data_IF_955874306116
#
_entry.id   IF_955874306116
#
_cell.length_a   1.000
_cell.length_b   1.000
_cell.length_c   1.000
_cell.angle_alpha   90.00
_cell.angle_beta   90.00
_cell.angle_gamma   90.00
#
_symmetry.space_group_name_H-M   'P 1'
#
loop_
_entity.id
_entity.type
_entity.pdbx_description
1 polymer ?
#
# COMPACT_ATOMS: atom_id res chain seq x y z
N UNK A 1 2.40 -25.33 -3.06
CA UNK A 1 2.83 -23.78 -3.56
C UNK A 1 1.95 -23.21 -3.67
N UNK A 2 0.40 -23.70 -3.96
CA UNK A 2 -0.92 -23.02 -3.65
C UNK A 2 -0.99 -22.15 -2.50
N UNK A 3 -0.97 -22.76 -1.10
CA UNK A 3 -1.26 -22.38 0.14
C UNK A 3 0.13 -20.94 0.23
N UNK A 4 0.96 -20.99 0.05
CA UNK A 4 1.82 -20.25 -0.19
C UNK A 4 1.61 -19.24 -0.66
N UNK A 5 0.85 -19.19 -2.33
CA UNK A 5 0.45 -17.96 -2.66
C UNK A 5 -0.72 -17.36 -2.25
N UNK A 6 -1.82 -18.55 -1.44
CA UNK A 6 -3.04 -17.68 -1.50
C UNK A 6 -3.08 -17.01 0.24
N UNK A 7 -1.61 -17.48 1.08
CA UNK A 7 -1.30 -16.60 2.00
C UNK A 7 -0.62 -15.00 1.40
N UNK A 8 -0.36 -15.23 0.87
CA UNK A 8 0.90 -13.81 0.37
C UNK A 8 -0.46 -13.41 -0.15
N UNK A 9 -1.45 -13.64 -1.06
CA UNK A 9 -2.60 -13.05 -1.80
C UNK A 9 -3.47 -12.38 -0.50
N UNK A 10 -3.79 -13.13 0.61
CA UNK A 10 -4.18 -12.43 1.80
C UNK A 10 -3.56 -11.72 2.35
N UNK A 11 -2.24 -11.40 2.45
CA UNK A 11 -1.53 -10.96 3.00
C UNK A 11 -1.59 -9.23 2.33
N UNK A 12 -1.84 -9.59 0.83
CA UNK A 12 -1.64 -8.16 -0.39
C UNK A 12 -3.41 -7.52 0.18
N UNK A 13 -4.32 -8.59 0.40
CA UNK A 13 -5.96 -7.80 0.26
C UNK A 13 -5.99 -7.10 2.24
N UNK A 14 -5.30 -7.93 2.85
CA UNK A 14 -4.96 -6.72 4.75
C UNK A 14 -4.23 -5.73 4.57
N UNK A 15 -2.91 -5.76 3.67
CA UNK A 15 -2.46 -4.36 3.65
C UNK A 15 -2.96 -3.49 2.84
N UNK A 16 -3.70 -3.58 1.64
CA UNK A 16 -4.88 -2.82 0.68
C UNK A 16 -6.16 -2.53 1.84
N UNK A 17 -6.42 -2.80 2.64
CA UNK A 17 -7.30 -2.71 4.11
C UNK A 17 -7.10 -1.67 4.83
N UNK A 18 -5.44 -1.95 5.34
CA UNK A 18 -5.26 -1.25 6.34
C UNK A 18 -4.73 -0.03 5.85
N UNK A 19 -3.98 0.44 3.62
CA UNK A 19 -4.10 1.67 3.47
C UNK A 19 -5.00 2.34 3.53
N UNK A 20 -6.61 1.80 3.00
CA UNK A 20 -7.60 2.57 3.21
C UNK A 20 -8.05 2.97 4.52
N UNK A 21 -7.88 2.16 6.03
CA UNK A 21 -8.18 2.65 6.77
C UNK A 21 -6.97 3.66 7.36
N UNK A 22 -5.89 3.67 7.19
CA UNK A 22 -4.71 4.53 7.29
C UNK A 22 -5.28 5.98 6.34
N UNK A 23 -5.46 5.87 5.45
CA UNK A 23 -6.18 6.71 4.44
C UNK A 23 -6.96 7.35 4.95
N UNK A 24 -8.09 6.73 5.35
CA UNK A 24 -9.86 7.15 6.04
C UNK A 24 -9.17 7.98 7.32
N UNK A 25 -8.52 7.63 8.21
CA UNK A 25 -8.22 7.86 9.48
C UNK A 25 -7.38 9.56 9.02
N UNK A 26 -6.08 9.79 8.01
CA UNK A 26 -5.47 11.04 8.16
C UNK A 26 -6.64 11.78 7.49
N UNK A 27 -7.79 11.52 6.36
CA UNK A 27 -8.90 12.42 6.43
C UNK A 27 -9.76 12.96 7.58
N UNK A 28 -9.93 11.89 8.13
CA UNK A 28 -10.76 12.58 8.96
C UNK A 28 -10.16 13.49 10.53
N UNK A 29 -8.46 12.93 10.36
CA UNK A 29 -8.03 14.12 11.37
C UNK A 29 -8.01 15.64 10.97
N UNK A 30 -8.45 16.13 12.30
CA UNK A 30 -8.45 18.22 11.86
C UNK A 30 -7.38 18.62 12.46
N UNK A 31 -6.52 18.15 13.63
CA UNK A 31 -5.38 18.77 14.29
C UNK A 31 -4.57 17.72 14.39
N UNK A 32 -2.92 18.58 14.52
CA UNK A 32 -1.82 17.70 15.11
C UNK A 32 -1.52 18.73 16.03
N UNK A 33 -0.88 17.53 17.07
CA UNK A 33 -0.24 18.03 18.40
C UNK A 33 1.09 18.54 17.41
N UNK A 34 1.73 19.34 18.36
CA UNK A 34 3.32 20.36 17.97
C UNK A 34 3.31 20.57 19.54
N UNK A 35 4.25 19.87 19.47
CA UNK A 35 5.02 20.35 21.68
C UNK A 35 3.63 19.93 22.44
N UNK A 36 3.62 21.17 22.80
CA UNK A 36 2.38 21.71 23.86
C UNK A 36 1.19 22.09 23.17
N UNK A 37 1.05 22.51 21.98
CA UNK A 37 0.21 23.13 20.99
C UNK A 37 -0.75 22.07 20.12
N UNK A 38 -1.88 22.37 19.72
CA UNK A 38 -2.62 22.19 19.09
C UNK A 38 -2.91 22.71 17.44
N UNK A 39 -2.31 22.19 16.49
CA UNK A 39 -2.59 23.21 15.34
C UNK A 39 -3.29 22.32 14.39
N UNK A 40 -4.49 22.89 13.48
CA UNK A 40 -5.30 22.93 12.79
C UNK A 40 -3.94 22.08 11.21
N UNK A 41 -4.72 20.73 11.17
CA UNK A 41 -3.94 20.16 9.69
C UNK A 41 -4.34 20.98 8.05
N UNK A 42 -3.38 21.28 7.18
CA UNK A 42 -4.02 21.96 6.33
C UNK A 42 -4.24 20.84 5.19
N UNK A 43 -4.70 21.16 4.26
CA UNK A 43 -4.93 20.16 3.23
C UNK A 43 -3.95 19.43 2.13
N UNK A 44 -3.19 20.13 2.10
CA UNK A 44 -1.87 19.94 1.16
C UNK A 44 -1.33 19.08 2.22
N UNK A 45 -1.15 19.51 3.92
CA UNK A 45 -0.34 18.57 4.56
C UNK A 45 -0.77 16.69 4.43
N UNK A 46 -2.37 16.84 4.50
CA UNK A 46 -3.00 15.80 4.40
C UNK A 46 -2.96 15.03 2.87
N UNK A 47 -2.80 16.00 1.93
CA UNK A 47 -2.34 15.52 0.60
C UNK A 47 -1.32 14.16 0.60
N UNK A 48 0.04 15.08 1.21
CA UNK A 48 1.15 14.98 1.22
C UNK A 48 1.01 13.26 2.21
N UNK A 49 0.75 13.07 3.10
CA UNK A 49 0.18 12.14 4.03
C UNK A 49 -0.29 11.06 3.58
N UNK A 50 -1.14 11.03 3.03
CA UNK A 50 -1.86 10.18 1.89
C UNK A 50 -1.02 9.62 0.36
N UNK A 51 -0.30 10.68 -0.04
CA UNK A 51 0.28 9.97 -0.61
C UNK A 51 1.46 9.76 -0.26
N UNK A 52 2.27 9.55 0.95
CA UNK A 52 3.18 8.62 1.49
C UNK A 52 2.71 7.42 1.88
N UNK A 53 1.43 6.96 1.97
CA UNK A 53 0.80 6.17 3.13
C UNK A 53 0.41 5.42 1.37
N UNK A 54 0.28 5.80 0.35
CA UNK A 54 0.12 5.27 -0.56
C UNK A 54 1.29 4.38 -1.44
N UNK A 55 2.23 5.38 -1.25
CA UNK A 55 3.68 4.88 -1.80
C UNK A 55 4.36 3.57 -0.56
N UNK A 56 4.43 4.39 0.37
CA UNK A 56 4.46 2.94 1.33
C UNK A 56 3.27 1.72 1.24
N UNK A 57 2.66 1.29 0.96
CA UNK A 57 1.60 0.19 0.85
C UNK A 57 2.02 -0.32 -0.55
N UNK A 58 1.56 0.49 -1.12
CA UNK A 58 1.69 0.09 -2.59
C UNK A 58 3.58 -0.40 -3.18
N UNK A 59 4.44 -0.11 -2.45
CA UNK A 59 5.61 -0.98 -2.34
C UNK A 59 5.65 -2.05 -1.34
N UNK A 60 4.57 -2.21 -0.45
CA UNK A 60 4.70 -3.45 0.72
C UNK A 60 4.14 -4.51 -0.40
N UNK A 61 2.92 -3.89 -1.19
CA UNK A 61 2.55 -5.15 -2.32
C UNK A 61 3.51 -5.70 -2.75
N UNK A 62 3.88 -4.28 -3.60
CA UNK A 62 4.92 -4.99 -5.22
C UNK A 62 6.20 -5.65 -4.34
N UNK A 63 6.54 -5.54 -3.01
CA UNK A 63 7.72 -6.92 -2.63
C UNK A 63 6.83 -8.07 -2.76
N UNK A 64 5.87 -7.81 -2.11
CA UNK A 64 4.85 -9.56 -2.27
C UNK A 64 5.20 -9.82 -3.45
N UNK A 65 4.56 -9.19 -4.58
CA UNK A 65 4.59 -9.96 -5.94
C UNK A 65 5.81 -10.42 -6.79
N UNK A 66 6.75 -9.90 -6.11
CA UNK A 66 8.27 -9.99 -6.93
C UNK A 66 8.69 -11.34 -5.83
N UNK A 67 8.61 -11.49 -4.75
CA UNK A 67 8.73 -12.57 -3.84
C UNK A 67 7.92 -13.66 -5.12
N UNK A 68 6.66 -13.46 -4.93
CA UNK A 68 5.85 -14.90 -5.38
C UNK A 68 6.01 -15.38 -6.72
N UNK A 69 6.17 -14.32 -7.81
CA UNK A 69 7.08 -14.63 -8.82
C UNK A 69 8.53 -15.07 -8.88
N UNK A 70 9.13 -14.31 -7.95
CA UNK A 70 10.64 -15.19 -7.89
C UNK A 70 10.32 -16.76 -7.64
N UNK A 71 9.36 -17.24 -6.90
CA UNK A 71 9.08 -18.65 -6.55
C UNK A 71 8.37 -19.08 -7.73
N UNK A 72 7.22 -18.73 -8.33
CA UNK A 72 6.79 -19.24 -9.73
C UNK A 72 7.69 -19.85 -10.69
N UNK A 73 8.60 -18.74 -11.07
CA UNK A 73 9.69 -18.86 -11.78
C UNK A 73 10.62 -20.20 -11.69
N UNK A 74 10.94 -19.97 -10.35
CA UNK A 74 11.50 -21.25 -10.02
C UNK A 74 10.82 -22.42 -9.98
N UNK A 75 9.41 -22.40 -9.92
CA UNK A 75 8.08 -23.34 -10.00
C UNK A 75 8.23 -23.45 -11.69
N UNK A 76 8.68 -22.77 -12.82
CA UNK A 76 8.31 -22.82 -14.08
C UNK A 76 7.00 -22.50 -14.54
N UNK A 77 6.37 -22.05 -13.66
CA UNK A 77 5.01 -20.93 -13.87
C UNK A 77 5.13 -19.71 -14.16
N UNK A 78 4.20 -19.39 -14.75
CA UNK A 78 4.26 -17.80 -15.46
C UNK A 78 3.51 -17.15 -14.03
N UNK A 79 4.40 -15.52 -14.51
CA UNK A 79 4.81 -14.55 -13.53
C UNK A 79 2.93 -14.07 -13.11
N UNK A 80 2.80 -13.36 -11.67
CA UNK A 80 1.84 -12.66 -11.61
C UNK A 80 1.88 -11.50 -11.93
N UNK A 81 0.97 -10.66 -12.64
CA UNK A 81 0.56 -9.38 -12.80
C UNK A 81 0.39 -9.03 -11.28
N UNK A 82 1.00 -7.48 -11.24
CA UNK A 82 0.28 -6.84 -9.72
C UNK A 82 -0.63 -5.80 -10.21
N UNK A 83 -2.07 -5.79 -9.68
CA UNK A 83 -2.81 -4.76 -10.04
C UNK A 83 -2.95 -3.30 -9.30
N UNK A 84 -2.40 -3.83 -8.23
CA UNK A 84 -1.75 -2.52 -7.22
C UNK A 84 -0.79 -1.81 -7.86
N UNK A 85 0.21 -1.98 -8.65
CA UNK A 85 1.30 -1.40 -9.18
C UNK A 85 0.40 -0.33 -10.65
N UNK A 86 0.66 1.06 -9.84
CA UNK A 86 0.25 2.16 -11.12
C UNK A 86 2.18 1.82 -11.74
N UNK A 87 1.41 1.44 -13.40
CA UNK A 87 2.03 1.10 -14.35
C UNK A 87 1.92 3.02 -14.75
N UNK A 88 3.04 3.52 -15.09
CA UNK A 88 3.15 4.91 -15.49
C UNK A 88 2.35 5.02 -16.83
N UNK A 89 1.11 5.23 -17.23
CA UNK A 89 0.23 5.17 -18.06
C UNK A 89 -0.79 5.65 -18.42
N UNK A 90 -1.06 6.99 -19.18
CA UNK A 90 -2.10 7.94 -18.73
C UNK A 90 -1.93 8.33 -17.98
N UNK A 91 -1.15 9.67 -17.84
CA UNK A 91 -1.57 11.38 -18.11
C UNK A 91 -0.36 12.33 -18.95
#
# INVERSE_FOLDING_TARGET
MNDYIDQQLDKVLQLNKEKNQVIRRIKTNRTKRHGMHILSITKEEKEKQIDKARKLYDAKINAIYIKMNQELKKAGLEELENPYQITKGEN
#
